data_IF_576075043605
#
_entry.id   IF_576075043605
#
_cell.length_a   1.000
_cell.length_b   1.000
_cell.length_c   1.000
_cell.angle_alpha   90.00
_cell.angle_beta   90.00
_cell.angle_gamma   90.00
#
_symmetry.space_group_name_H-M   'P 1'
#
loop_
_entity.id
_entity.type
_entity.pdbx_description
1 polymer ?
#
# COMPACT_ATOMS: atom_id res chain seq x y z
N UNK A 1 0.45 2.82 -12.17
CA UNK A 1 1.25 1.33 -12.56
C UNK A 1 0.75 0.53 -11.41
N UNK A 2 0.16 -0.51 -11.58
CA UNK A 2 -0.04 -1.12 -10.94
C UNK A 2 1.00 -2.37 -10.24
N UNK A 3 0.46 -1.96 -8.94
CA UNK A 3 1.72 -2.92 -8.19
C UNK A 3 1.22 -4.01 -7.39
N UNK A 4 0.81 -5.00 -7.58
CA UNK A 4 0.70 -6.50 -7.26
C UNK A 4 0.39 -7.17 -7.94
N UNK A 5 0.26 -8.81 -8.24
CA UNK A 5 0.65 -10.15 -7.38
C UNK A 5 1.23 -10.95 -8.46
N UNK A 6 2.68 -11.34 -8.86
CA UNK A 6 3.26 -12.56 -9.06
C UNK A 6 3.25 -13.47 -8.29
N UNK A 7 2.43 -15.08 -8.89
CA UNK A 7 2.89 -15.95 -7.95
C UNK A 7 2.51 -16.70 -6.72
N UNK A 8 0.79 -16.02 -6.67
CA UNK A 8 0.25 -16.28 -5.28
C UNK A 8 -1.42 -16.63 -5.86
N UNK A 9 -2.12 -17.40 -4.65
CA UNK A 9 -3.34 -17.83 -4.89
C UNK A 9 -4.28 -17.02 -5.89
N UNK A 10 -4.33 -15.82 -5.84
CA UNK A 10 -4.83 -14.46 -6.36
C UNK A 10 -4.20 -14.09 -7.30
N UNK A 11 -2.53 -14.63 -8.04
CA UNK A 11 -2.46 -14.27 -8.98
C UNK A 11 -2.95 -14.45 -10.40
N UNK A 12 -3.20 -13.93 -11.45
CA UNK A 12 -3.78 -13.87 -12.77
C UNK A 12 -3.13 -15.29 -13.53
N UNK A 13 -2.13 -15.50 -12.99
CA UNK A 13 -1.56 -16.57 -13.93
C UNK A 13 -0.37 -17.61 -12.69
N UNK A 14 -0.79 -19.14 -12.98
CA UNK A 14 -0.09 -20.03 -11.90
C UNK A 14 0.91 -19.85 -12.22
N UNK A 15 2.49 -20.02 -11.69
CA UNK A 15 3.62 -20.09 -12.36
C UNK A 15 3.82 -21.92 -12.85
N UNK A 16 4.87 -21.96 -14.12
CA UNK A 16 4.75 -23.45 -14.57
C UNK A 16 5.53 -24.10 -13.69
N UNK A 17 6.01 -23.81 -12.33
CA UNK A 17 6.53 -24.93 -11.42
C UNK A 17 5.47 -25.59 -10.56
N UNK A 18 4.07 -25.63 -11.08
CA UNK A 18 3.35 -26.15 -10.07
C UNK A 18 2.81 -27.34 -10.95
N UNK A 19 2.74 -28.62 -10.12
CA UNK A 19 1.91 -29.50 -10.51
C UNK A 19 0.82 -29.96 -10.48
N UNK A 20 -0.04 -28.88 -10.09
CA UNK A 20 -1.30 -28.68 -10.07
C UNK A 20 -2.07 -27.92 -11.01
N UNK A 21 -3.42 -27.22 -11.44
CA UNK A 21 -3.95 -26.20 -11.76
C UNK A 21 -4.69 -25.63 -10.84
N UNK A 22 -4.81 -23.66 -10.75
CA UNK A 22 -5.67 -23.18 -10.31
C UNK A 22 -6.81 -22.89 -10.76
N UNK A 23 -7.90 -23.29 -10.96
CA UNK A 23 -8.91 -23.32 -11.73
C UNK A 23 -9.81 -21.88 -11.26
N UNK A 24 -10.14 -21.07 -12.11
CA UNK A 24 -11.02 -20.00 -11.74
C UNK A 24 -11.35 -19.33 -12.71
N UNK A 25 -12.30 -18.20 -12.48
CA UNK A 25 -12.19 -16.98 -13.38
C UNK A 25 -11.01 -15.97 -13.55
N UNK A 26 -10.85 -15.79 -14.46
CA UNK A 26 -9.69 -14.56 -14.75
C UNK A 26 -9.53 -13.24 -14.00
N UNK A 27 -11.00 -13.09 -13.26
CA UNK A 27 -10.93 -11.74 -12.63
C UNK A 27 -11.35 -12.57 -11.15
N UNK A 28 -10.67 -13.04 -10.16
CA UNK A 28 -11.36 -13.38 -9.10
C UNK A 28 -11.06 -12.21 -7.78
N UNK A 29 -12.17 -12.90 -7.25
CA UNK A 29 -13.33 -11.76 -6.27
C UNK A 29 -12.61 -13.39 -4.40
N UNK A 30 -12.15 -12.49 -3.70
CA UNK A 30 -12.03 -13.30 -2.31
C UNK A 30 -12.73 -12.32 -1.32
N UNK A 31 -13.29 -12.98 -0.59
CA UNK A 31 -14.17 -11.92 0.27
C UNK A 31 -13.89 -12.61 1.66
N UNK A 32 -13.11 -11.94 2.83
CA UNK A 32 -12.37 -12.63 4.08
C UNK A 32 -13.27 -11.72 5.12
N UNK A 33 -13.38 -12.55 6.06
CA UNK A 33 -13.40 -11.52 7.66
C UNK A 33 -12.63 -10.97 8.21
N UNK A 34 -12.60 -9.94 8.23
CA UNK A 34 -11.81 -8.83 8.66
C UNK A 34 -11.81 -8.44 10.48
N UNK A 35 -11.43 -9.64 11.52
CA UNK A 35 -11.94 -9.69 13.01
C UNK A 35 -11.40 -8.50 14.01
N UNK A 36 -10.91 -7.83 13.03
CA UNK A 36 -10.34 -6.85 14.35
C UNK A 36 -11.90 -5.02 13.88
N UNK A 37 -11.59 -4.91 14.95
CA UNK A 37 -12.44 -3.72 14.94
C UNK A 37 -11.74 -2.45 14.25
N UNK A 38 -12.89 -1.73 13.37
CA UNK A 38 -12.25 -0.59 12.55
C UNK A 38 -13.28 0.69 12.12
N UNK A 39 -12.66 1.81 12.71
CA UNK A 39 -13.21 3.22 12.22
C UNK A 39 -12.83 3.99 11.56
N UNK A 40 -13.74 4.85 11.39
CA UNK A 40 -14.09 6.01 10.26
C UNK A 40 -14.29 7.46 10.93
N UNK A 41 -13.43 8.76 10.78
CA UNK A 41 -13.91 9.69 10.91
C UNK A 41 -13.85 11.10 10.06
N UNK A 42 -15.06 11.62 9.77
CA UNK A 42 -15.03 13.00 9.18
C UNK A 42 -15.09 13.97 10.47
N UNK A 43 -14.13 14.78 10.71
CA UNK A 43 -14.00 15.57 11.77
C UNK A 43 -14.27 15.00 12.85
N UNK A 44 -14.99 15.58 13.54
CA UNK A 44 -15.32 14.76 15.32
C UNK A 44 -16.15 13.60 15.40
N UNK A 45 -16.86 13.15 14.63
CA UNK A 45 -17.88 12.53 13.84
C UNK A 45 -17.38 10.85 13.54
N UNK A 46 -17.62 10.26 14.26
CA UNK A 46 -17.02 8.57 14.13
C UNK A 46 -18.67 8.79 12.93
N UNK A 47 -18.33 7.98 11.55
CA UNK A 47 -19.33 7.90 10.39
C UNK A 47 -19.42 6.41 9.87
N UNK A 48 -18.08 5.20 10.84
CA UNK A 48 -18.04 3.94 10.78
C UNK A 48 -17.59 3.75 11.85
N UNK A 49 -18.14 2.48 12.38
CA UNK A 49 -17.68 1.91 13.43
C UNK A 49 -17.84 0.53 13.33
N UNK A 50 -17.40 -0.68 13.10
CA UNK A 50 -17.54 -2.24 13.08
C UNK A 50 -16.30 -2.94 13.04
N UNK A 51 -16.97 -4.14 13.88
CA UNK A 51 -16.33 -5.54 14.61
C UNK A 51 -16.16 -6.57 13.56
N UNK A 52 -17.37 -6.14 12.69
CA UNK A 52 -18.05 -7.67 11.36
C UNK A 52 -17.04 -7.14 10.15
N UNK A 53 -16.31 -6.05 9.84
CA UNK A 53 -15.88 -5.69 8.48
C UNK A 53 -15.12 -7.04 8.05
N UNK A 54 -15.42 -6.75 6.31
CA UNK A 54 -14.94 -7.77 5.50
C UNK A 54 -13.76 -6.88 4.31
N UNK A 55 -12.66 -7.80 3.80
CA UNK A 55 -11.82 -7.54 3.07
C UNK A 55 -12.08 -7.69 2.28
N UNK A 56 -12.19 -7.31 0.39
CA UNK A 56 -12.65 -7.62 -0.99
C UNK A 56 -11.14 -7.57 -1.31
N UNK A 57 -10.66 -8.72 -1.62
CA UNK A 57 -9.57 -8.71 -2.59
C UNK A 57 -10.18 -8.97 -3.69
N UNK A 58 -9.72 -8.13 -5.07
CA UNK A 58 -9.64 -8.40 -6.14
C UNK A 58 -8.61 -8.22 -7.22
N UNK A 59 -8.28 -9.37 -7.99
CA UNK A 59 -7.44 -9.57 -8.51
C UNK A 59 -6.65 -7.91 -9.39
N UNK A 60 -4.87 -8.28 -8.90
CA UNK A 60 -4.34 -6.52 -8.90
C UNK A 60 -4.92 -5.27 -8.57
N UNK A 61 -5.93 -5.35 -7.52
CA UNK A 61 -6.18 -4.29 -6.92
C UNK A 61 -5.84 -3.99 -5.40
N UNK A 62 -5.43 -3.28 -4.32
CA UNK A 62 -5.14 -3.16 -3.04
C UNK A 62 -6.71 -3.51 -2.52
N UNK A 63 -6.86 -4.32 -1.45
CA UNK A 63 -7.76 -4.99 -0.49
C UNK A 63 -8.81 -3.85 -0.06
N UNK A 64 -10.11 -4.13 -0.55
CA UNK A 64 -11.41 -3.49 -0.50
C UNK A 64 -11.95 -3.51 1.51
N UNK A 65 -12.03 -2.44 2.71
CA UNK A 65 -12.67 -2.50 3.08
C UNK A 65 -14.33 -2.41 3.21
N UNK A 66 -15.11 -3.41 3.55
CA UNK A 66 -16.62 -3.50 3.47
C UNK A 66 -17.05 -3.34 4.64
N UNK A 67 -17.70 -3.01 5.17
CA UNK A 67 -18.65 -3.10 6.72
C UNK A 67 -20.16 -3.05 6.16
N UNK A 68 -21.11 -4.00 7.46
CA UNK A 68 -22.51 -4.12 7.24
C UNK A 68 -22.63 -2.57 6.94
N UNK A 69 -23.91 -2.45 6.20
CA UNK A 69 -24.62 -1.28 6.07
C UNK A 69 -25.10 -0.27 7.86
N UNK A 70 -25.24 -0.96 8.24
CA UNK A 70 -26.00 -0.68 9.82
C UNK A 70 -24.74 -0.15 10.94
N UNK A 71 -23.61 -0.80 10.50
CA UNK A 71 -21.95 -0.03 10.93
C UNK A 71 -21.99 1.25 10.63
N UNK A 72 -22.98 2.09 9.75
CA UNK A 72 -22.50 2.99 9.19
C UNK A 72 -23.55 4.05 9.86
N UNK A 73 -23.18 5.41 10.29
CA UNK A 73 -24.17 6.49 10.53
C UNK A 73 -24.78 6.99 9.13
N UNK A 74 -25.91 6.77 9.61
CA UNK A 74 -27.14 6.78 8.15
C UNK A 74 -27.41 8.21 8.06
N UNK A 75 -27.34 8.75 10.07
CA UNK A 75 -27.55 10.16 9.73
C UNK A 75 -27.19 11.31 9.15
N UNK A 76 -25.74 10.35 8.58
CA UNK A 76 -24.62 11.61 8.23
C UNK A 76 -24.75 11.29 6.61
N UNK A 77 -25.30 10.60 5.77
CA UNK A 77 -25.46 9.41 4.55
C UNK A 77 -26.81 10.73 3.60
N UNK A 78 -25.91 11.26 2.82
CA UNK A 78 -26.72 11.47 1.70
C UNK A 78 -26.13 10.67 -0.02
N UNK A 79 -27.97 10.24 -0.42
CA UNK A 79 -28.10 9.52 -1.46
C UNK A 79 -27.09 10.63 -2.65
N UNK A 80 -26.02 10.05 -3.22
CA UNK A 80 -25.30 10.77 -4.78
C UNK A 80 -26.19 10.37 -5.77
N UNK A 81 -26.58 11.26 -7.13
CA UNK A 81 -26.85 11.23 -8.30
C UNK A 81 -25.88 10.27 -9.23
N UNK A 82 -24.33 10.34 -8.44
CA UNK A 82 -23.16 9.01 -9.08
C UNK A 82 -23.78 7.72 -8.98
N UNK A 83 -22.84 6.95 -10.18
CA UNK A 83 -23.52 5.61 -10.10
C UNK A 83 -22.18 5.50 -11.27
N UNK A 84 -22.11 3.65 -10.56
CA UNK A 84 -20.98 3.28 -11.70
C UNK A 84 -21.30 1.65 -11.71
N UNK A 85 -20.58 1.13 -13.11
CA UNK A 85 -21.25 0.13 -13.09
C UNK A 85 -19.83 -0.86 -13.47
N UNK A 86 -19.90 -2.29 -12.50
CA UNK A 86 -18.54 -3.15 -12.49
C UNK A 86 -18.88 -4.47 -13.61
N UNK A 87 -18.40 -4.75 -13.84
CA UNK A 87 -19.07 -6.49 -15.21
C UNK A 87 -18.92 -7.46 -14.21
N UNK A 88 -18.73 -7.50 -13.13
CA UNK A 88 -17.89 -8.21 -11.72
C UNK A 88 -18.66 -8.43 -11.03
N UNK A 89 -19.22 -6.80 -10.29
CA UNK A 89 -19.93 -6.79 -9.13
C UNK A 89 -21.52 -6.40 -9.07
N UNK A 90 -21.49 -5.50 -10.43
CA UNK A 90 -23.14 -4.81 -10.68
C UNK A 90 -22.80 -3.54 -10.77
N UNK A 91 -24.05 -2.83 -10.34
CA UNK A 91 -23.98 -1.09 -10.30
C UNK A 91 -24.10 -0.61 -8.80
N UNK A 92 -23.13 0.18 -9.18
CA UNK A 92 -23.10 1.09 -7.49
C UNK A 92 -23.71 2.27 -7.36
N UNK A 93 -24.12 2.17 -6.61
CA UNK A 93 -24.42 3.37 -6.03
C UNK A 93 -23.98 4.25 -4.63
N UNK A 94 -23.87 5.31 -4.86
CA UNK A 94 -22.72 6.44 -3.84
C UNK A 94 -23.98 7.16 -2.90
N UNK A 95 -23.09 7.60 -2.01
CA UNK A 95 -23.26 8.60 -0.71
C UNK A 95 -22.44 9.47 -0.47
N UNK A 96 -22.76 10.39 -0.36
CA UNK A 96 -21.83 11.93 0.07
C UNK A 96 -22.03 11.32 2.17
N UNK A 97 -21.43 11.90 2.61
CA UNK A 97 -20.60 12.10 3.80
C UNK A 97 -21.13 13.39 4.43
N UNK A 98 -21.67 14.32 5.25
CA UNK A 98 -21.94 15.09 5.69
C UNK A 98 -21.92 15.54 7.62
N UNK A 99 -21.16 16.39 7.67
CA UNK A 99 -20.68 16.27 9.05
C UNK A 99 -20.58 17.87 8.92
N UNK A 100 -21.52 18.66 9.66
CA UNK A 100 -21.82 20.44 9.67
C UNK A 100 -21.29 20.91 8.39
N UNK A 101 -20.57 21.51 8.20
CA UNK A 101 -20.18 22.21 7.07
C UNK A 101 -19.38 21.24 6.27
N UNK A 102 -18.48 20.56 6.84
CA UNK A 102 -17.92 19.53 5.66
C UNK A 102 -18.68 18.34 5.22
N UNK A 103 -18.20 17.95 3.61
CA UNK A 103 -18.70 17.25 2.95
C UNK A 103 -17.58 16.10 2.03
N UNK A 104 -17.73 15.08 2.23
CA UNK A 104 -16.81 13.85 1.27
C UNK A 104 -18.02 13.69 0.45
N UNK A 105 -17.99 14.22 -1.26
CA UNK A 105 -18.27 13.46 -2.18
C UNK A 105 -18.17 12.29 -2.34
N UNK A 106 -19.35 11.17 -3.07
CA UNK A 106 -19.23 10.17 -3.13
C UNK A 106 -18.44 9.03 -2.13
N UNK A 107 -18.08 9.48 -1.11
CA UNK A 107 -17.39 9.18 -0.07
C UNK A 107 -17.88 7.14 0.20
N UNK A 108 -19.19 6.88 0.24
CA UNK A 108 -19.68 5.59 0.52
C UNK A 108 -20.08 5.09 -0.85
N UNK A 109 -19.45 3.92 -0.60
CA UNK A 109 -20.39 3.05 -2.05
C UNK A 109 -20.95 1.99 -2.10
N UNK A 110 -21.62 1.45 -2.56
CA UNK A 110 -22.23 -0.43 -2.13
C UNK A 110 -23.09 -0.83 -3.33
N UNK A 111 -22.99 -2.39 -3.02
CA UNK A 111 -23.54 -2.60 -4.57
C UNK A 111 -25.49 -3.26 -3.99
N UNK A 112 -26.22 -2.54 -4.00
CA UNK A 112 -27.77 -3.10 -3.97
C UNK A 112 -28.17 -3.93 -4.21
N UNK A 113 -27.91 -4.65 -5.61
CA UNK A 113 -28.07 -5.62 -6.62
C UNK A 113 -26.60 -6.22 -7.27
N UNK A 114 -26.26 -6.66 -5.85
CA UNK A 114 -24.75 -7.35 -6.64
C UNK A 114 -25.00 -8.65 -7.59
N UNK A 115 -24.46 -8.90 -8.92
CA UNK A 115 -23.80 -9.93 -9.52
C UNK A 115 -23.58 -11.08 -8.71
N UNK A 116 -24.84 -12.26 -9.02
CA UNK A 116 -24.87 -13.51 -8.62
C UNK A 116 -23.18 -14.03 -7.96
N UNK A 117 -21.85 -13.87 -8.91
CA UNK A 117 -20.87 -14.17 -8.46
C UNK A 117 -20.26 -13.05 -7.76
N UNK A 118 -20.93 -12.21 -6.57
CA UNK A 118 -20.15 -10.98 -5.74
C UNK A 118 -21.47 -10.98 -4.86
N UNK A 119 -22.84 -12.18 -4.59
CA UNK A 119 -24.04 -11.38 -4.06
C UNK A 119 -23.77 -11.42 -2.37
N UNK A 120 -22.46 -11.94 -1.68
CA UNK A 120 -22.16 -11.59 -0.71
C UNK A 120 -21.71 -9.92 -0.39
N UNK A 121 -21.72 -9.24 -1.35
CA UNK A 121 -21.88 -8.02 -1.10
C UNK A 121 -22.94 -7.11 -0.19
N UNK A 122 -23.89 -7.82 -0.67
CA UNK A 122 -25.69 -7.31 -0.37
C UNK A 122 -25.66 -6.90 1.19
N UNK A 123 -26.29 -5.55 1.42
CA UNK A 123 -25.99 -5.25 2.80
C UNK A 123 -24.79 -4.32 3.45
N UNK A 124 -23.48 -4.71 2.62
CA UNK A 124 -22.19 -4.20 2.87
C UNK A 124 -22.21 -2.92 2.00
N UNK A 125 -21.04 -2.06 2.60
CA UNK A 125 -20.96 -0.88 1.68
C UNK A 125 -19.16 -0.61 2.46
N UNK A 126 -18.70 0.67 1.10
CA UNK A 126 -17.54 0.84 1.56
C UNK A 126 -16.75 1.91 1.46
N UNK A 127 -16.48 2.60 2.40
CA UNK A 127 -16.01 3.88 2.50
C UNK A 127 -14.46 4.47 1.94
N UNK A 128 -14.66 5.43 0.68
CA UNK A 128 -12.99 5.48 0.85
C UNK A 128 -12.13 5.89 1.28
N UNK A 129 -10.87 5.45 1.33
CA UNK A 129 -9.91 5.55 2.78
C UNK A 129 -9.86 7.34 2.92
N UNK A 130 -8.98 7.89 1.51
CA UNK A 130 -9.26 9.50 1.66
C UNK A 130 -9.90 10.40 1.34
N UNK A 131 -11.29 9.72 1.98
CA UNK A 131 -12.59 10.54 1.97
C UNK A 131 -13.05 10.90 3.13
N UNK A 132 -12.01 10.45 4.50
CA UNK A 132 -11.86 10.50 5.84
C UNK A 132 -10.90 11.38 6.66
N UNK A 133 -10.84 12.33 7.71
CA UNK A 133 -9.90 12.36 8.14
C UNK A 133 -9.61 11.41 8.89
N UNK A 134 -9.35 10.68 9.46
CA UNK A 134 -8.95 9.59 10.43
C UNK A 134 -9.39 8.58 10.22
N UNK A 135 -8.39 7.02 10.21
CA UNK A 135 -8.99 5.81 10.30
C UNK A 135 -8.25 4.67 11.80
N UNK A 136 -8.94 3.92 11.94
CA UNK A 136 -8.04 2.97 12.99
C UNK A 136 -8.40 1.69 12.86
N UNK A 137 -7.34 1.07 12.73
CA UNK A 137 -7.68 -0.76 13.00
C UNK A 137 -7.45 -0.98 14.68
N UNK A 138 -8.03 -1.60 15.37
CA UNK A 138 -8.67 -1.61 17.01
C UNK A 138 -8.70 0.28 17.41
N UNK A 139 -7.16 0.69 18.33
CA UNK A 139 -7.18 1.37 18.53
C UNK A 139 -6.22 2.45 18.13
N UNK A 140 -5.20 1.80 17.18
CA UNK A 140 -4.18 2.59 16.16
C UNK A 140 -4.32 3.16 14.98
N UNK A 141 -4.07 4.53 15.11
CA UNK A 141 -4.44 4.85 14.02
C UNK A 141 -3.90 4.66 12.55
N UNK A 142 -4.13 4.28 11.83
CA UNK A 142 -3.93 3.93 10.59
C UNK A 142 -4.15 4.90 9.37
N UNK A 143 -3.33 5.05 8.60
CA UNK A 143 -2.75 5.97 7.42
C UNK A 143 -2.97 5.19 5.77
N UNK A 144 -3.52 5.95 5.11
CA UNK A 144 -3.52 5.05 3.49
C UNK A 144 -4.44 4.14 3.57
N UNK A 145 -4.44 2.80 4.05
CA UNK A 145 -5.79 1.79 3.97
C UNK A 145 -5.15 1.18 5.61
N UNK A 146 -6.71 0.25 5.80
CA UNK A 146 -6.11 -1.13 6.85
C UNK A 146 -4.79 -2.40 5.91
N UNK A 147 -4.21 -2.39 7.23
CA UNK A 147 -2.83 -3.11 6.80
C UNK A 147 -3.38 -4.93 6.17
N UNK A 148 -3.21 -5.08 4.81
CA UNK A 148 -3.63 -6.38 4.56
C UNK A 148 -3.06 -7.82 5.13
N UNK A 149 -3.62 -8.39 6.00
CA UNK A 149 -2.71 -9.90 6.29
C UNK A 149 -2.32 -10.64 5.79
N UNK A 150 -2.07 -10.53 4.01
CA UNK A 150 -1.35 -11.44 3.37
C UNK A 150 0.05 -10.88 3.19
N UNK A 151 -0.20 -9.13 3.30
CA UNK A 151 0.94 -8.56 3.04
C UNK A 151 1.82 -8.54 4.11
N UNK A 152 3.77 -8.75 4.01
CA UNK A 152 4.50 -8.85 4.65
C UNK A 152 5.70 -8.12 4.31
N UNK A 153 6.24 -7.50 5.40
CA UNK A 153 7.66 -7.24 5.36
C UNK A 153 8.73 -7.57 5.86
N UNK A 154 9.97 -8.48 5.01
CA UNK A 154 10.66 -9.03 5.89
C UNK A 154 12.32 -8.68 5.52
N UNK A 155 12.88 -8.02 6.75
CA UNK A 155 13.85 -7.37 6.54
C UNK A 155 15.49 -8.19 7.34
N UNK A 156 16.23 -8.81 6.36
CA UNK A 156 17.15 -9.77 6.70
C UNK A 156 18.39 -8.64 6.36
N UNK A 157 19.73 -9.20 7.63
CA UNK A 157 20.74 -8.72 7.26
C UNK A 157 21.46 -9.21 6.03
N UNK A 158 22.65 -8.57 5.30
CA UNK A 158 22.91 -9.50 4.07
C UNK A 158 24.25 -8.97 3.86
N UNK A 159 25.38 -10.45 4.30
CA UNK A 159 26.61 -9.33 3.53
C UNK A 159 26.98 -9.77 2.11
N UNK A 160 26.00 -9.86 1.30
CA UNK A 160 26.09 -9.28 -0.07
C UNK A 160 26.51 -7.80 -0.67
N UNK A 161 27.57 -8.09 -1.81
CA UNK A 161 28.16 -6.89 -1.75
C UNK A 161 27.30 -5.74 -3.00
N UNK A 162 26.96 -4.51 -1.97
CA UNK A 162 25.73 -3.65 -3.30
C UNK A 162 26.32 -2.87 -3.09
N UNK A 163 26.61 -1.87 -4.45
CA UNK A 163 27.02 -0.78 -4.98
C UNK A 163 25.94 -0.01 -5.76
N UNK A 164 26.24 1.33 -5.30
CA UNK A 164 25.03 2.03 -6.22
C UNK A 164 25.94 3.28 -6.60
N UNK A 165 25.14 3.27 -8.07
CA UNK A 165 26.01 4.50 -8.80
C UNK A 165 25.01 5.37 -9.49
N UNK A 166 25.58 6.87 -9.87
CA UNK A 166 24.60 7.38 -10.50
C UNK A 166 25.73 8.40 -11.74
N UNK A 167 25.74 8.46 -12.72
CA UNK A 167 26.32 9.06 -13.94
C UNK A 167 27.69 8.66 -13.87
N UNK A 168 28.33 7.65 -13.33
CA UNK A 168 29.95 6.77 -13.04
C UNK A 168 29.85 7.20 -11.66
N UNK A 169 29.29 8.36 -11.15
CA UNK A 169 30.02 8.32 -9.87
C UNK A 169 29.30 6.97 -8.72
N UNK A 170 30.27 6.61 -7.91
CA UNK A 170 29.84 5.62 -6.76
C UNK A 170 29.32 6.75 -5.55
N UNK A 171 28.24 6.38 -4.96
CA UNK A 171 27.08 7.02 -4.07
C UNK A 171 27.53 5.84 -2.88
N UNK A 172 27.40 4.61 -2.69
CA UNK A 172 27.40 3.98 -2.03
C UNK A 172 28.05 2.65 -2.23
N UNK A 173 28.69 2.12 -1.27
CA UNK A 173 29.40 0.45 -1.47
C UNK A 173 28.82 -0.23 -0.03
N UNK A 174 28.49 -1.30 0.55
CA UNK A 174 27.95 -1.84 1.24
C UNK A 174 28.32 -3.99 1.56
N UNK A 175 28.69 -4.01 2.38
CA UNK A 175 28.63 -5.75 2.44
C UNK A 175 28.10 -5.94 4.43
N UNK A 176 26.69 -5.08 4.63
CA UNK A 176 25.94 -5.23 5.64
C UNK A 176 25.11 -4.21 5.50
N UNK A 177 24.03 -4.53 4.39
CA UNK A 177 23.17 -3.90 3.91
C UNK A 177 22.23 -4.97 4.93
N UNK A 178 20.95 -4.33 4.93
CA UNK A 178 19.46 -4.86 4.72
C UNK A 178 18.66 -5.34 3.46
N UNK A 179 18.55 -6.58 3.29
CA UNK A 179 17.58 -6.82 2.58
C UNK A 179 16.00 -7.03 2.57
N UNK A 180 15.54 -5.99 2.25
CA UNK A 180 13.55 -5.87 2.42
C UNK A 180 13.19 -6.46 1.31
N UNK A 181 11.92 -7.64 1.86
CA UNK A 181 11.50 -8.22 1.01
C UNK A 181 9.62 -8.15 1.31
N UNK A 182 9.32 -7.67 0.38
CA UNK A 182 8.09 -7.32 0.40
C UNK A 182 7.12 -7.81 -0.56
N UNK A 183 6.01 -8.40 0.01
CA UNK A 183 4.42 -9.33 -0.50
C UNK A 183 4.25 -8.50 -2.21
N UNK A 184 4.95 -8.75 -3.12
CA UNK A 184 4.34 -8.72 -4.65
C UNK A 184 5.33 -7.86 -5.01
N UNK A 185 6.41 -7.05 -4.46
CA UNK A 185 7.26 -6.14 -4.89
C UNK A 185 8.69 -6.59 -5.22
N UNK A 186 9.76 -6.25 -5.83
CA UNK A 186 11.35 -6.38 -6.26
C UNK A 186 11.85 -6.15 -4.67
N UNK A 187 12.47 -7.26 -3.97
CA UNK A 187 13.62 -6.90 -3.38
C UNK A 187 14.19 -5.51 -3.59
N UNK A 188 14.16 -4.59 -1.97
CA UNK A 188 15.11 -3.44 -2.22
C UNK A 188 15.95 -3.79 -1.44
N UNK A 189 17.24 -2.85 -1.33
CA UNK A 189 18.62 -2.80 -0.32
C UNK A 189 18.52 -1.57 0.14
N UNK A 190 18.72 -1.46 1.71
CA UNK A 190 18.77 -0.72 2.85
C UNK A 190 20.52 -1.07 3.41
N UNK A 191 21.14 0.57 2.61
CA UNK A 191 22.41 0.52 2.68
C UNK A 191 22.35 1.45 4.36
N UNK A 192 23.52 1.37 5.24
CA UNK A 192 23.54 1.58 6.48
C UNK A 192 24.44 3.60 5.78
N UNK A 193 23.90 4.56 6.45
CA UNK A 193 24.62 5.86 6.45
C UNK A 193 25.72 5.83 6.22
N UNK A 194 27.05 4.97 6.93
CA UNK A 194 28.15 4.67 6.85
C UNK A 194 28.57 4.10 5.83
N UNK A 195 27.95 3.38 5.09
CA UNK A 195 28.74 3.23 3.70
C UNK A 195 27.86 3.78 2.26
N UNK A 196 27.45 5.22 2.81
CA UNK A 196 26.86 5.98 1.86
C UNK A 196 27.46 7.58 2.20
N UNK A 197 27.93 7.87 0.73
CA UNK A 197 28.57 9.47 0.38
C UNK A 197 27.01 10.11 0.87
N UNK A 198 27.54 10.80 1.58
CA UNK A 198 25.71 11.46 2.69
C UNK A 198 26.27 12.74 1.87
N UNK A 199 27.15 13.05 1.56
CA UNK A 199 27.55 14.54 1.30
C UNK A 199 27.28 14.77 -0.41
N UNK A 200 26.55 13.41 -0.82
CA UNK A 200 26.19 13.95 -2.14
C UNK A 200 24.31 14.05 -1.84
N UNK A 201 23.96 14.08 -1.22
CA UNK A 201 23.06 13.46 -0.42
C UNK A 201 22.06 15.13 0.22
N UNK A 202 20.84 15.61 -0.43
CA UNK A 202 20.33 16.69 0.59
C UNK A 202 19.00 16.78 0.38
N UNK A 203 18.84 16.86 1.59
CA UNK A 203 17.02 16.64 2.23
C UNK A 203 16.18 17.24 0.92
N UNK A 204 15.46 16.13 0.85
CA UNK A 204 14.16 16.72 -0.03
C UNK A 204 12.84 17.13 0.49
N UNK A 205 11.95 17.90 0.52
CA UNK A 205 10.50 18.55 0.98
C UNK A 205 9.72 16.96 0.97
N UNK A 206 9.86 16.21 -0.56
CA UNK A 206 9.32 15.11 -0.55
C UNK A 206 9.32 14.30 0.94
N UNK A 207 7.78 13.57 1.26
CA UNK A 207 7.59 12.65 1.72
C UNK A 207 6.82 11.80 1.16
N UNK A 208 6.60 10.42 1.60
CA UNK A 208 5.70 9.65 1.16
C UNK A 208 5.05 8.95 2.58
N UNK A 209 4.19 8.51 2.48
CA UNK A 209 3.13 7.61 3.43
C UNK A 209 2.89 6.26 3.25
N UNK A 210 3.87 4.86 3.71
CA UNK A 210 3.48 3.52 3.23
C UNK A 210 2.39 3.44 4.81
N UNK A 211 1.37 2.42 4.26
CA UNK A 211 0.67 1.72 5.64
C UNK A 211 1.71 0.75 6.26
N UNK A 212 2.76 0.38 6.04
CA UNK A 212 3.51 -0.73 6.54
C UNK A 212 4.73 -0.47 6.55
N UNK A 213 5.29 0.27 6.06
CA UNK A 213 6.47 1.02 6.65
C UNK A 213 6.81 2.52 7.54
N UNK A 214 5.81 3.23 6.88
CA UNK A 214 5.78 4.61 7.75
C UNK A 214 6.02 5.28 6.88
N UNK A 215 6.29 7.39 7.44
CA UNK A 215 6.84 7.68 6.69
C UNK A 215 8.40 7.95 5.85
N UNK A 216 8.18 7.85 4.56
CA UNK A 216 9.63 7.64 3.76
C UNK A 216 9.97 9.06 3.75
N UNK A 217 10.94 9.78 3.90
CA UNK A 217 11.84 10.90 3.71
C UNK A 217 12.96 10.90 2.69
N UNK A 218 12.59 11.54 1.36
CA UNK A 218 13.39 11.62 0.30
C UNK A 218 14.95 12.51 0.59
N UNK A 219 15.52 12.17 -0.29
CA UNK A 219 16.64 12.90 -0.20
C UNK A 219 17.33 13.14 -2.09
N UNK A 220 17.85 14.12 -2.49
CA UNK A 220 17.74 14.70 -3.47
C UNK A 220 19.34 14.06 -3.85
N UNK A 221 19.78 13.59 -4.74
CA UNK A 221 21.11 13.21 -5.28
C UNK A 221 22.18 14.18 -6.15
N UNK A 222 23.07 14.90 -5.93
CA UNK A 222 24.06 15.74 -6.20
C UNK A 222 25.09 15.06 -6.59
N UNK A 223 25.35 14.86 -8.16
CA UNK A 223 26.78 14.49 -8.78
C UNK A 223 27.57 15.27 -9.49
N UNK A 224 28.36 15.26 -10.35
CA UNK A 224 28.89 15.89 -11.47
C UNK A 224 28.26 15.85 -12.30
N UNK A 225 27.68 14.84 -12.55
CA UNK A 225 26.83 14.29 -13.90
C UNK A 225 25.06 14.58 -13.82
N UNK A 226 24.77 15.70 -12.57
CA UNK A 226 23.35 16.27 -12.43
C UNK A 226 23.14 15.84 -11.26
N UNK A 227 22.11 16.44 -11.13
CA UNK A 227 21.02 16.38 -10.06
C UNK A 227 19.71 15.38 -10.16
N UNK A 228 19.64 14.78 -9.38
CA UNK A 228 17.88 13.45 -9.44
C UNK A 228 17.62 13.51 -8.32
N UNK A 229 16.35 14.07 -8.51
CA UNK A 229 15.65 14.66 -7.49
C UNK A 229 14.84 13.09 -7.02
N UNK A 230 14.84 13.32 -5.66
CA UNK A 230 14.20 12.20 -4.62
C UNK A 230 15.13 10.77 -5.48
N UNK A 231 15.80 10.86 -5.41
CA UNK A 231 17.05 9.73 -5.92
C UNK A 231 17.16 8.35 -4.70
N UNK A 232 16.87 8.61 -3.61
CA UNK A 232 17.28 7.97 -2.01
C UNK A 232 16.06 8.15 -1.59
N UNK A 233 15.24 7.30 -0.45
CA UNK A 233 14.64 7.54 0.54
C UNK A 233 15.09 6.89 2.05
N UNK A 234 14.42 7.69 3.02
CA UNK A 234 14.74 6.81 4.55
C UNK A 234 13.49 6.80 4.89
N UNK A 235 13.73 5.18 5.81
CA UNK A 235 12.85 5.29 7.09
C UNK A 235 13.24 5.64 8.22
N UNK A 236 13.09 6.98 8.98
CA UNK A 236 13.50 7.62 10.19
C UNK A 236 13.35 6.54 11.51
N UNK A 237 11.85 6.98 11.03
CA UNK A 237 11.13 6.22 12.47
C UNK A 237 10.16 4.64 11.42
N UNK A 238 10.30 3.76 11.33
CA UNK A 238 9.63 3.13 10.38
C UNK A 238 8.48 2.25 11.37
N UNK A 239 7.53 1.61 10.75
CA UNK A 239 7.07 0.96 11.89
C UNK A 239 7.45 -0.72 11.52
N UNK A 240 6.73 -1.41 13.21
CA UNK A 240 7.08 -2.38 13.45
C UNK A 240 8.46 -3.26 12.77
N UNK A 241 7.40 -3.89 11.68
CA UNK A 241 7.54 -4.98 10.21
C UNK A 241 9.29 -4.34 9.82
N UNK A 242 9.05 -3.02 9.79
CA UNK A 242 10.44 -2.37 8.86
C UNK A 242 11.30 -1.65 10.46
N UNK A 243 11.09 -1.78 11.60
CA UNK A 243 12.06 -1.00 12.55
C UNK A 243 13.67 -1.19 12.29
N UNK A 244 14.37 -2.63 11.48
CA UNK A 244 15.72 -2.72 11.25
C UNK A 244 15.74 -2.02 10.36
N UNK A 245 15.22 -1.57 9.51
CA UNK A 245 15.96 -0.71 8.53
C UNK A 245 15.46 0.81 9.09
N UNK A 246 15.35 1.46 10.29
CA UNK A 246 15.42 3.00 10.58
C UNK A 246 16.91 3.10 10.16
N UNK A 247 16.96 5.07 9.87
CA UNK A 247 17.88 5.49 8.80
C UNK A 247 18.64 5.07 7.93
N UNK A 248 18.26 3.71 7.77
CA UNK A 248 19.37 3.14 6.50
C UNK A 248 18.73 3.92 5.12
N UNK A 249 19.21 4.03 4.43
CA UNK A 249 19.08 4.77 2.84
C UNK A 249 18.80 3.48 1.55
N UNK A 250 17.74 3.84 0.81
CA UNK A 250 17.32 2.58 -0.37
C UNK A 250 17.21 3.68 -1.75
N UNK A 251 18.03 3.20 -2.40
CA UNK A 251 17.99 4.46 -4.19
C UNK A 251 17.43 3.15 -4.98
N UNK A 252 16.23 4.31 -5.79
CA UNK A 252 15.90 3.97 -6.46
C UNK A 252 14.83 4.94 -7.63
N UNK A 253 15.67 5.54 -8.80
CA UNK A 253 15.19 6.33 -9.72
C UNK A 253 16.13 6.42 -10.83
N UNK A 254 15.47 6.78 -11.91
CA UNK A 254 15.76 6.91 -13.56
C UNK A 254 17.05 7.67 -13.38
N UNK A 255 18.35 6.15 -13.13
CA UNK A 255 19.54 7.42 -13.08
C UNK A 255 20.64 6.82 -12.52
N UNK A 256 19.91 6.10 -11.83
CA UNK A 256 20.87 5.10 -10.47
C UNK A 256 21.00 4.09 -10.81
N UNK A 257 21.64 3.11 -10.64
CA UNK A 257 22.29 1.83 -10.80
C UNK A 257 22.64 1.32 -9.56
N UNK A 258 22.04 0.19 -8.92
CA UNK A 258 22.26 -0.65 -7.89
C UNK A 258 22.56 -1.71 -8.76
N UNK A 259 23.90 -2.46 -8.48
CA UNK A 259 24.84 -3.44 -8.39
C UNK A 259 24.79 -4.63 -7.42
N UNK A 260 24.31 -5.75 -7.22
CA UNK A 260 23.98 -6.43 -6.22
C UNK A 260 25.14 -7.90 -6.63
N UNK A 261 26.09 -8.23 -6.22
CA UNK A 261 27.70 -9.16 -6.11
C UNK A 261 27.53 -9.16 -7.69
N UNK A 262 28.09 -7.70 -8.27
CA UNK A 262 28.30 -7.65 -9.75
C UNK A 262 27.20 -7.93 -10.92
N UNK A 263 25.95 -8.05 -10.27
CA UNK A 263 24.76 -8.02 -11.04
C UNK A 263 24.23 -6.88 -11.38
N UNK A 264 23.32 -5.59 -12.47
CA UNK A 264 22.30 -5.07 -11.81
C UNK A 264 21.07 -5.47 -11.16
N UNK A 265 20.61 -4.83 -10.45
CA UNK A 265 19.04 -5.34 -9.87
C UNK A 265 18.02 -5.26 -10.38
N UNK A 266 17.47 -5.87 -10.93
CA UNK A 266 16.42 -5.96 -11.50
C UNK A 266 15.25 -5.51 -11.23
#
# INVERSE_FOLDING_TARGET
MTLTLGGGPLASRSPETVNYTIDGPAHRLLWQPFPRRVRALLGSATVLDSTSAKLLHESNLLPQLYVPRADLREDLLEESAHRTHCPFKGDARYWNVRVGDRVAENAVWSYPEPLAGAAWLTGHAAVYWSSMDAWFDEDEEVTGHVRDPYHRVDVRPTSRHVVVRAGGTEIAESRRAYLLSETGLPNRFYLPQRDVRTELLEPSATHTHCPYKGQASYRTLRTPGGVIEDAAWCYERPLEEAVRIAGHLCFLADGVETVVDGEPLS
#
